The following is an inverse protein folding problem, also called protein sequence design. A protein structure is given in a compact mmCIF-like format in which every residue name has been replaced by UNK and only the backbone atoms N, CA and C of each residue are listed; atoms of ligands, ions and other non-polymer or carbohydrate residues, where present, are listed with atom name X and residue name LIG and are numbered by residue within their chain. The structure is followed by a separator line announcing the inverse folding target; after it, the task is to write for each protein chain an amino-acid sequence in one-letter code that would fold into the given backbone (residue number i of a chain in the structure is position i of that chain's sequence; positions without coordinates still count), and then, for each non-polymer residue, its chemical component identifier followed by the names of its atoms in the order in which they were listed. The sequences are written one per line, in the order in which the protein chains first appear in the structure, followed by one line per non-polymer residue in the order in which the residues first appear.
data_IF_485844229530
#
_entry.id   IF_485844229530
#
_cell.length_a   1.000
_cell.length_b   1.000
_cell.length_c   1.000
_cell.angle_alpha   90.00
_cell.angle_beta   90.00
_cell.angle_gamma   90.00
#
_symmetry.space_group_name_H-M   'P 1'
#
loop_
_entity.id
_entity.type
_entity.pdbx_description
1 polymer ?
#
# COMPACT_ATOMS: atom_id res chain seq x y z
N UNK A 1 -16.41 8.24 -3.30
CA UNK A 1 -14.93 8.20 -2.45
C UNK A 1 -14.79 9.21 -1.61
N UNK A 2 -14.73 9.14 -0.64
CA UNK A 2 -13.58 10.16 0.31
C UNK A 2 -12.24 10.00 0.93
N UNK A 3 -12.02 8.54 0.48
CA UNK A 3 -10.21 8.02 1.33
C UNK A 3 -10.39 6.84 0.74
N UNK A 4 -8.94 6.10 0.51
CA UNK A 4 -8.75 4.81 0.28
C UNK A 4 -7.94 4.35 1.26
N UNK A 5 -7.99 3.15 2.07
CA UNK A 5 -7.13 2.66 2.77
C UNK A 5 -6.28 1.38 2.66
N UNK A 6 -4.63 1.69 1.95
CA UNK A 6 -4.19 0.18 1.35
C UNK A 6 -3.23 -0.29 2.39
N UNK A 7 -3.05 -1.67 2.23
CA UNK A 7 -2.49 -2.49 3.34
C UNK A 7 -1.18 -2.99 2.93
N UNK A 8 0.26 -2.57 2.77
CA UNK A 8 1.08 -3.80 1.97
C UNK A 8 0.80 -3.89 0.53
N UNK A 9 0.36 -2.79 0.11
CA UNK A 9 0.27 -3.54 -1.58
C UNK A 9 1.38 -3.46 -2.46
N UNK A 10 1.61 -4.29 -3.41
CA UNK A 10 2.24 -4.05 -4.51
C UNK A 10 1.71 -3.06 -5.36
N UNK A 11 2.47 -1.96 -5.35
CA UNK A 11 2.21 -0.56 -6.36
C UNK A 11 3.07 -0.49 -7.16
N UNK A 12 4.30 -0.89 -6.95
CA UNK A 12 5.95 -0.65 -8.05
C UNK A 12 6.52 -1.78 -8.20
N UNK A 13 6.04 -3.07 -8.81
CA UNK A 13 6.77 -4.18 -8.53
C UNK A 13 7.89 -4.91 -9.96
N UNK A 14 7.55 -3.99 -11.30
CA UNK A 14 8.25 -4.55 -12.65
C UNK A 14 9.50 -3.53 -12.62
N UNK A 15 10.68 -4.90 -12.63
CA UNK A 15 10.23 -5.75 -13.83
C UNK A 15 10.02 -6.64 -12.76
N UNK A 16 9.18 -8.12 -12.89
CA UNK A 16 8.51 -8.78 -12.15
C UNK A 16 9.63 -9.58 -11.89
N UNK A 17 10.03 -10.36 -10.73
CA UNK A 17 11.20 -11.02 -9.86
C UNK A 17 11.01 -12.25 -9.48
N UNK A 18 9.06 -11.97 -9.15
CA UNK A 18 8.52 -13.31 -8.71
C UNK A 18 8.13 -14.27 -9.44
N UNK A 19 7.93 -15.95 -9.31
CA UNK A 19 7.26 -16.74 -10.50
C UNK A 19 6.10 -16.31 -10.60
N UNK A 20 5.33 -15.89 -9.46
CA UNK A 20 3.87 -15.44 -9.78
C UNK A 20 3.87 -14.43 -10.44
N UNK A 21 4.42 -13.25 -10.43
CA UNK A 21 4.37 -12.34 -10.90
C UNK A 21 4.66 -12.32 -12.45
N UNK A 22 5.61 -12.95 -12.76
CA UNK A 22 5.95 -13.40 -14.04
C UNK A 22 4.78 -14.40 -14.85
N UNK A 23 4.02 -14.98 -14.27
CA UNK A 23 3.15 -16.23 -14.80
C UNK A 23 1.93 -15.09 -14.92
N UNK A 24 1.74 -14.33 -13.80
CA UNK A 24 0.02 -13.25 -13.87
C UNK A 24 0.13 -12.46 -15.15
N UNK A 25 1.55 -11.91 -14.90
CA UNK A 25 1.99 -10.35 -15.82
C UNK A 25 3.02 -10.37 -17.33
N UNK A 26 3.79 -11.41 -16.75
CA UNK A 26 4.66 -11.28 -17.50
C UNK A 26 4.89 -11.42 -18.98
N UNK A 27 3.47 -11.79 -19.73
CA UNK A 27 3.28 -11.96 -20.88
C UNK A 27 2.12 -10.47 -21.62
N UNK A 28 2.71 -9.68 -21.03
CA UNK A 28 1.32 -8.21 -20.99
C UNK A 28 2.43 -7.15 -21.66
N UNK A 29 1.72 -6.75 -22.89
CA UNK A 29 2.63 -6.09 -23.85
C UNK A 29 2.76 -4.81 -23.33
N UNK A 30 2.55 -4.09 -22.13
CA UNK A 30 2.87 -2.80 -21.75
C UNK A 30 2.84 -3.26 -20.00
N UNK A 31 3.67 -3.93 -19.74
CA UNK A 31 3.84 -4.52 -18.45
C UNK A 31 4.12 -2.85 -17.50
N UNK A 32 4.08 -1.75 -18.15
CA UNK A 32 3.80 -0.50 -17.33
C UNK A 32 2.62 -0.25 -16.76
N UNK A 33 1.55 -0.23 -17.50
CA UNK A 33 -0.06 -0.53 -17.09
C UNK A 33 -0.42 -1.41 -15.90
N UNK A 34 0.51 -2.29 -15.65
CA UNK A 34 0.50 -3.05 -14.69
C UNK A 34 0.78 -2.75 -13.19
N UNK A 35 1.07 -1.29 -13.20
CA UNK A 35 1.79 -0.86 -12.00
C UNK A 35 0.98 0.43 -11.62
N UNK A 36 0.40 0.17 -10.26
CA UNK A 36 -0.59 1.15 -9.67
C UNK A 36 0.44 2.25 -9.43
N UNK A 37 1.88 2.65 -9.64
CA UNK A 37 2.37 3.90 -9.58
C UNK A 37 2.27 4.74 -10.38
N UNK A 38 2.10 4.31 -11.50
CA UNK A 38 2.21 4.71 -12.95
C UNK A 38 0.46 5.80 -13.41
N UNK A 39 -0.47 5.49 -12.55
CA UNK A 39 -1.58 6.01 -12.38
C UNK A 39 -1.79 6.76 -11.04
N UNK A 40 -1.27 7.23 -10.86
CA UNK A 40 -1.37 8.26 -9.83
C UNK A 40 -1.98 9.88 -10.02
N UNK A 41 -2.87 10.41 -9.81
CA UNK A 41 -3.32 11.80 -9.98
C UNK A 41 -4.29 12.78 -9.14
N UNK A 42 -4.17 13.88 -9.22
CA UNK A 42 -3.73 14.77 -8.41
C UNK A 42 -5.51 15.09 -7.47
N UNK A 43 -6.60 14.48 -8.47
CA UNK A 43 -7.95 13.99 -7.66
C UNK A 43 -8.38 12.71 -7.77
N UNK A 44 -6.93 12.14 -7.07
CA UNK A 44 -8.06 11.01 -6.66
C UNK A 44 -7.98 10.92 -5.07
N UNK A 45 -9.47 10.25 -4.93
CA UNK A 45 -9.28 10.37 -3.27
C UNK A 45 -7.87 10.06 -2.33
N UNK A 46 -8.25 10.85 -1.25
CA UNK A 46 -6.82 10.87 -0.24
C UNK A 46 -6.22 9.47 -0.03
N UNK A 47 -5.18 9.18 0.03
CA UNK A 47 -4.51 7.76 0.17
C UNK A 47 -3.97 7.61 1.74
N UNK A 48 -4.81 6.44 2.43
CA UNK A 48 -3.44 5.96 3.48
C UNK A 48 -3.03 4.35 3.64
N UNK A 49 -1.82 4.63 3.50
CA UNK A 49 -0.74 3.24 3.20
C UNK A 49 0.18 2.95 4.52
N UNK A 50 -0.12 1.79 4.76
CA UNK A 50 0.60 1.41 5.54
C UNK A 50 1.71 0.14 5.50
N UNK A 51 2.79 -0.38 5.68
CA UNK A 51 3.17 -1.29 5.95
C UNK A 51 3.93 -2.00 6.94
N UNK A 52 4.38 -3.24 7.11
CA UNK A 52 5.07 -3.53 8.27
C UNK A 52 6.81 -3.72 7.85
N UNK A 53 7.82 -3.41 8.37
CA UNK A 53 9.27 -3.12 8.23
C UNK A 53 9.64 -5.14 8.17
N UNK A 54 9.10 -5.64 8.51
CA UNK A 54 9.36 -6.99 8.07
C UNK A 54 8.75 -7.89 7.23
N UNK A 55 8.20 -6.93 6.02
CA UNK A 55 7.35 -7.30 4.84
C UNK A 55 8.36 -7.47 3.90
N UNK A 56 8.58 -9.36 3.71
CA UNK A 56 9.66 -9.48 2.45
C UNK A 56 8.82 -10.02 1.21
N UNK A 57 7.53 -10.05 1.50
CA UNK A 57 6.58 -10.30 0.25
C UNK A 57 6.44 -9.69 -0.50
N UNK A 58 5.89 -8.04 0.21
CA UNK A 58 5.67 -7.00 -0.48
C UNK A 58 6.76 -5.84 -0.01
N UNK A 59 7.57 -5.46 -0.83
CA UNK A 59 8.44 -4.69 0.54
C UNK A 59 7.88 -3.16 0.83
N UNK A 60 8.21 -2.75 1.74
CA UNK A 60 7.67 -1.33 2.41
C UNK A 60 8.00 -0.19 1.00
N UNK A 61 8.93 -0.27 -0.05
CA UNK A 61 9.73 0.32 -0.76
C UNK A 61 7.81 0.93 -1.91
N UNK A 62 7.21 -0.14 -2.11
CA UNK A 62 6.21 0.12 -2.97
C UNK A 62 4.88 1.05 -2.08
N UNK A 63 4.96 1.40 -0.97
CA UNK A 63 3.93 2.46 -0.58
C UNK A 63 4.49 3.56 -0.45
N UNK A 64 5.62 3.42 -0.08
CA UNK A 64 6.54 4.32 -0.14
C UNK A 64 6.96 5.57 -1.58
N UNK A 65 6.80 4.45 -2.38
CA UNK A 65 6.67 5.03 -3.75
C UNK A 65 5.58 5.90 -4.16
N UNK A 66 4.71 4.67 -4.07
CA UNK A 66 3.33 5.29 -4.20
C UNK A 66 2.94 6.46 -3.65
N UNK A 67 3.22 6.79 -2.11
CA UNK A 67 3.15 7.93 -1.87
C UNK A 67 3.59 9.08 -1.84
N UNK A 68 5.33 8.89 -2.48
CA UNK A 68 6.15 10.54 -3.30
C UNK A 68 5.00 10.11 -4.33
N UNK A 69 5.42 9.48 -5.37
CA UNK A 69 4.26 9.74 -6.53
C UNK A 69 2.75 10.56 -6.36
N UNK A 70 1.88 10.16 -5.37
CA UNK A 70 0.71 10.70 -5.55
C UNK A 70 0.62 12.13 -4.74
N UNK A 71 2.06 12.57 -4.27
CA UNK A 71 2.25 13.92 -3.49
C UNK A 71 3.23 15.12 -4.40
N UNK A 72 3.61 14.00 -5.40
CA UNK A 72 4.27 14.50 -6.71
C UNK A 72 3.48 15.18 -7.79
N UNK A 73 1.87 14.37 -7.85
CA UNK A 73 1.13 14.55 -8.53
C UNK A 73 0.13 16.00 -7.94
N UNK A 74 0.32 16.29 -6.47
CA UNK A 74 -0.87 17.08 -6.05
C UNK A 74 -1.89 16.40 -5.27
N UNK A 75 -2.08 15.35 -5.13
CA UNK A 75 -2.86 14.20 -4.39
C UNK A 75 -2.25 14.97 -3.62
N UNK A 76 -3.19 13.69 -2.54
CA UNK A 76 -3.08 13.30 -0.36
C UNK A 76 -2.46 11.90 -0.44
N UNK A 77 -1.60 11.91 0.77
CA UNK A 77 -1.25 10.14 0.60
C UNK A 77 -0.54 10.98 2.24
N UNK A 78 -0.68 9.39 3.15
CA UNK A 78 -0.33 9.21 4.42
C UNK A 78 0.32 7.98 4.16
N UNK A 79 1.56 8.07 5.23
CA UNK A 79 1.97 6.65 5.10
C UNK A 79 2.54 6.46 6.44
N UNK A 80 2.45 4.94 7.04
CA UNK A 80 2.80 4.57 8.10
C UNK A 80 3.37 3.35 8.25
N UNK A 81 4.70 2.82 8.73
CA UNK A 81 5.27 1.75 9.00
C UNK A 81 5.44 1.25 10.14
N UNK A 82 4.98 0.14 10.57
CA UNK A 82 4.92 -0.57 11.80
C UNK A 82 5.94 -1.61 11.75
N UNK A 83 7.01 -1.39 13.00
CA UNK A 83 8.06 -2.10 13.15
C UNK A 83 7.77 -3.07 13.19
N UNK A 84 8.81 -3.84 13.17
CA UNK A 84 8.94 -5.30 13.58
C UNK A 84 7.52 -6.29 12.80
N UNK A 85 7.06 -5.57 12.21
CA UNK A 85 5.37 -6.69 11.43
C UNK A 85 5.70 -6.60 9.89
N UNK A 86 5.49 -7.90 10.07
CA UNK A 86 5.47 -8.76 8.19
C UNK A 86 4.02 -8.84 7.59
N UNK A 87 4.13 -9.57 5.98
CA UNK A 87 2.86 -9.18 5.60
C UNK A 87 1.72 -9.68 6.10
N UNK A 88 1.51 -10.78 6.72
CA UNK A 88 0.35 -11.71 7.30
C UNK A 88 0.01 -10.72 8.56
N UNK A 89 1.16 -10.45 9.39
CA UNK A 89 0.39 -9.41 10.69
C UNK A 89 0.22 -8.23 10.45
N UNK A 90 0.45 -7.78 9.46
CA UNK A 90 -0.42 -6.61 9.12
C UNK A 90 -1.70 -6.85 8.98
N UNK A 91 -2.13 -7.58 8.08
CA UNK A 91 -3.42 -8.19 7.81
C UNK A 91 -3.86 -8.68 8.86
N UNK A 92 -3.46 -9.34 10.31
CA UNK A 92 -3.99 -10.54 10.87
C UNK A 92 -4.38 -8.89 12.24
N UNK A 93 -3.75 -8.12 12.18
CA UNK A 93 -3.73 -6.72 13.16
C UNK A 93 -5.38 -5.68 13.34
N UNK A 94 -5.90 -6.13 12.24
CA UNK A 94 -7.33 -5.52 12.17
C UNK A 94 -8.34 -6.45 12.62
N UNK A 95 -7.94 -7.89 13.38
CA UNK A 95 -8.97 -8.90 14.02
C UNK A 95 -8.85 -8.43 15.20
N UNK A 96 -9.82 -8.96 16.07
CA UNK A 96 -9.48 -8.84 17.85
C UNK A 96 -8.67 -9.64 18.33
N UNK A 97 -8.09 -10.78 18.14
CA UNK A 97 -7.02 -11.39 18.83
C UNK A 97 -5.71 -11.22 18.42
N UNK A 98 -5.67 -9.82 17.51
CA UNK A 98 -4.55 -9.45 17.00
C UNK A 98 -4.15 -7.73 17.27
N UNK A 99 -4.98 -7.45 17.35
CA UNK A 99 -4.96 -5.99 17.21
C UNK A 99 -4.20 -4.92 18.21
N UNK A 100 -3.55 -6.35 19.00
CA UNK A 100 -2.43 -5.43 19.75
C UNK A 100 -1.35 -5.50 19.20
N UNK A 101 -0.74 -6.22 18.16
CA UNK A 101 0.31 -6.09 17.42
C UNK A 101 0.73 -4.93 16.91
N UNK A 102 -0.55 -4.62 16.12
CA UNK A 102 0.05 -3.36 15.43
C UNK A 102 -1.21 -2.03 15.84
N UNK A 103 -1.28 -0.93 15.48
CA UNK A 103 -2.33 -0.05 16.06
C UNK A 103 -3.09 0.38 14.14
N UNK A 104 -3.14 -0.90 13.61
CA UNK A 104 -3.32 -0.62 12.50
C UNK A 104 -4.70 -0.08 12.04
N UNK A 105 -5.91 -0.64 12.91
CA UNK A 105 -7.16 -0.50 12.46
C UNK A 105 -7.61 0.74 13.18
N UNK A 106 -7.06 1.45 14.47
CA UNK A 106 -7.15 2.78 14.85
C UNK A 106 -6.73 3.57 14.22
N UNK A 107 -5.58 3.87 13.84
CA UNK A 107 -5.06 4.63 12.86
C UNK A 107 -5.66 4.66 11.40
N UNK A 108 -6.13 3.56 10.77
CA UNK A 108 -6.82 3.60 9.69
C UNK A 108 -8.45 4.14 9.82
N UNK A 109 -9.22 4.41 10.92
CA UNK A 109 -10.34 4.53 11.46
C UNK A 109 -10.02 6.58 11.29
N UNK A 110 -8.90 6.88 12.00
CA UNK A 110 -8.81 8.19 12.67
C UNK A 110 -8.44 8.65 10.80
N UNK A 111 -8.00 7.93 10.07
CA UNK A 111 -7.72 8.58 8.68
C UNK A 111 -9.14 9.20 8.32
N UNK A 112 -9.96 7.44 8.49
CA UNK A 112 -10.86 8.48 7.47
C UNK A 112 -12.02 9.41 8.28
N UNK A 113 -12.15 9.06 9.67
CA UNK A 113 -12.55 10.44 10.13
C UNK A 113 -12.42 11.95 10.00
N UNK A 114 -10.80 11.59 9.79
CA UNK A 114 -10.10 13.35 9.09
C UNK A 114 -10.55 13.39 7.64
N UNK A 115 -11.41 12.80 7.11
CA UNK A 115 -11.93 12.58 5.18
C UNK A 115 -13.11 13.02 5.28
N UNK A 116 -13.90 12.98 6.11
CA UNK A 116 -15.50 12.57 6.11
C UNK A 116 -16.03 13.77 5.47
#
# INVERSE_FOLDING_TARGET
IRGVAALAGPYDFYPFDSETTKQSFGDYQKPEMTQPVNFVRSDAPPLWLSTGTNDTQVRPRNSRILRDKMLEAGGDAEYVEYPDVDHLEIMMALSKPFRHKASVLDDMVAFFERHE
#
